data_IF_197827223334
#
_entry.id   IF_197827223334
#
_cell.length_a   1.000
_cell.length_b   1.000
_cell.length_c   1.000
_cell.angle_alpha   90.00
_cell.angle_beta   90.00
_cell.angle_gamma   90.00
#
_symmetry.space_group_name_H-M   'P 1'
#
loop_
_entity.id
_entity.type
_entity.pdbx_description
1 polymer ?
#
# COMPACT_ATOMS: atom_id res chain seq x y z
N UNK A 1 -47.05 -31.03 3.25
CA UNK A 1 -46.80 -29.66 4.18
C UNK A 1 -47.06 -28.46 3.03
N UNK A 2 -47.25 -27.56 3.13
CA UNK A 2 -48.02 -26.40 1.93
C UNK A 2 -46.67 -25.56 1.15
N UNK A 3 -46.89 -25.16 0.49
CA UNK A 3 -45.87 -24.26 -0.33
C UNK A 3 -46.05 -22.66 -0.46
N UNK A 4 -46.73 -22.60 1.23
CA UNK A 4 -47.28 -21.21 0.82
C UNK A 4 -46.74 -19.95 2.14
N UNK A 5 -45.62 -20.02 2.33
CA UNK A 5 -44.84 -19.66 3.95
C UNK A 5 -43.51 -19.05 3.33
N UNK A 6 -43.26 -19.44 2.20
CA UNK A 6 -41.88 -18.69 0.92
C UNK A 6 -41.36 -17.41 1.32
N UNK A 7 -43.22 -16.50 1.01
CA UNK A 7 -42.86 -15.18 1.14
C UNK A 7 -43.01 -13.98 1.91
N UNK A 8 -43.33 -14.45 3.14
CA UNK A 8 -43.16 -13.58 4.01
C UNK A 8 -41.15 -13.51 4.50
N UNK A 9 -40.82 -12.45 4.95
CA UNK A 9 -39.41 -12.25 4.97
C UNK A 9 -38.45 -12.37 3.98
N UNK A 10 -38.49 -12.23 3.00
CA UNK A 10 -37.27 -11.62 1.98
C UNK A 10 -37.06 -10.52 2.18
N UNK A 11 -35.55 -10.62 1.65
CA UNK A 11 -34.70 -8.86 2.07
C UNK A 11 -33.46 -9.13 0.85
N UNK A 12 -33.51 -7.56 0.88
CA UNK A 12 -32.64 -7.29 -0.04
C UNK A 12 -31.07 -7.64 0.49
N UNK A 13 -29.91 -8.20 0.32
CA UNK A 13 -28.64 -8.26 1.01
C UNK A 13 -27.90 -7.79 0.23
N UNK A 14 -26.49 -6.63 0.76
CA UNK A 14 -25.52 -6.09 0.17
C UNK A 14 -24.33 -7.04 0.39
N UNK A 15 -23.71 -7.31 -0.54
CA UNK A 15 -22.20 -8.66 -0.21
C UNK A 15 -20.79 -7.80 -0.91
N UNK A 16 -19.86 -7.32 -0.24
CA UNK A 16 -18.96 -7.03 -0.59
C UNK A 16 -17.16 -7.21 -0.31
N UNK A 17 -17.57 -8.69 0.61
CA UNK A 17 -16.67 -9.24 0.89
C UNK A 17 -16.55 -11.34 0.44
N UNK A 18 -16.47 -12.24 1.38
CA UNK A 18 -16.11 -13.25 0.95
C UNK A 18 -17.30 -14.11 0.08
N UNK A 19 -18.68 -13.69 0.62
CA UNK A 19 -19.76 -14.06 -0.32
C UNK A 19 -20.29 -13.63 -1.62
N UNK A 20 -19.21 -12.62 -1.69
CA UNK A 20 -19.16 -12.16 -3.34
C UNK A 20 -18.74 -13.44 -4.74
N UNK A 21 -18.35 -14.52 -3.99
CA UNK A 21 -18.10 -15.20 -4.56
C UNK A 21 -19.59 -16.33 -4.95
N UNK A 22 -19.76 -16.63 -5.55
CA UNK A 22 -21.04 -17.18 -5.68
C UNK A 22 -21.21 -18.69 -4.98
N UNK A 23 -19.86 -19.54 -5.07
CA UNK A 23 -19.79 -20.88 -4.49
C UNK A 23 -19.89 -20.53 -2.90
N UNK A 24 -19.01 -19.64 -2.64
CA UNK A 24 -19.00 -18.93 -1.69
C UNK A 24 -21.01 -18.79 -0.51
N UNK A 25 -21.20 -18.09 -1.31
CA UNK A 25 -22.81 -18.02 -1.23
C UNK A 25 -23.51 -19.10 -0.92
N UNK A 26 -23.20 -20.07 -2.11
CA UNK A 26 -24.08 -21.42 -2.33
C UNK A 26 -23.76 -22.46 -1.16
N UNK A 27 -22.03 -22.39 -0.47
CA UNK A 27 -21.82 -23.33 0.19
C UNK A 27 -22.35 -22.59 1.80
N UNK A 28 -22.70 -21.62 1.98
CA UNK A 28 -23.16 -21.23 3.11
C UNK A 28 -24.71 -20.61 3.38
N UNK A 29 -25.37 -20.33 1.65
CA UNK A 29 -26.86 -19.61 2.00
C UNK A 29 -27.89 -21.46 1.11
N UNK A 30 -26.93 -22.19 0.79
CA UNK A 30 -27.83 -23.35 -0.41
C UNK A 30 -28.62 -22.76 -1.41
N UNK A 31 -27.95 -21.31 -1.86
CA UNK A 31 -28.19 -20.37 -3.02
C UNK A 31 -27.55 -19.97 -3.85
N UNK A 32 -27.14 -19.91 -5.11
CA UNK A 32 -26.56 -19.18 -6.32
C UNK A 32 -27.35 -18.02 -6.13
N UNK A 33 -26.33 -17.23 -6.95
CA UNK A 33 -26.46 -16.03 -7.57
C UNK A 33 -25.97 -15.87 -8.68
N UNK A 34 -26.91 -14.73 -9.61
CA UNK A 34 -26.57 -14.56 -11.12
C UNK A 34 -26.56 -13.07 -11.34
N UNK A 35 -26.05 -12.56 -12.06
CA UNK A 35 -26.14 -11.52 -13.02
C UNK A 35 -26.96 -11.31 -14.20
N UNK A 36 -27.62 -12.38 -14.45
CA UNK A 36 -27.92 -12.57 -16.00
C UNK A 36 -29.54 -12.79 -15.10
N UNK A 37 -30.72 -11.96 -15.88
CA UNK A 37 -31.92 -12.08 -15.31
C UNK A 37 -32.59 -13.59 -15.72
N UNK A 38 -32.03 -13.99 -17.04
CA UNK A 38 -32.66 -14.88 -17.75
C UNK A 38 -32.17 -16.39 -16.65
N UNK A 39 -31.49 -15.76 -15.83
CA UNK A 39 -30.58 -17.70 -15.06
C UNK A 39 -31.30 -17.68 -14.11
N UNK A 40 -32.21 -16.72 -14.05
CA UNK A 40 -33.24 -16.86 -12.08
C UNK A 40 -33.84 -18.09 -12.21
N UNK A 41 -34.03 -18.83 -11.60
CA UNK A 41 -34.59 -20.24 -10.90
C UNK A 41 -35.23 -20.27 -8.84
N UNK A 42 -35.70 -21.38 -8.90
CA UNK A 42 -35.77 -21.21 -7.02
C UNK A 42 -34.89 -21.70 -6.84
N UNK A 43 -33.51 -21.41 -7.26
CA UNK A 43 -32.41 -22.13 -6.38
C UNK A 43 -31.43 -20.60 -6.84
N UNK A 44 -31.56 -20.01 -7.82
CA UNK A 44 -30.93 -18.78 -7.98
C UNK A 44 -31.36 -17.76 -8.18
N UNK A 45 -30.49 -16.78 -7.36
CA UNK A 45 -30.83 -15.19 -7.12
C UNK A 45 -30.55 -14.46 -7.83
N UNK A 46 -31.04 -13.06 -8.05
CA UNK A 46 -30.56 -11.73 -9.04
C UNK A 46 -29.68 -11.12 -8.52
N UNK A 47 -28.61 -10.44 -8.95
CA UNK A 47 -27.71 -10.09 -8.41
C UNK A 47 -27.20 -8.76 -9.21
N UNK A 48 -27.11 -7.68 -8.71
CA UNK A 48 -27.22 -6.24 -9.25
C UNK A 48 -25.87 -5.53 -8.75
N UNK A 49 -25.20 -4.67 -9.82
CA UNK A 49 -23.82 -3.86 -9.09
C UNK A 49 -24.40 -2.68 -8.05
N UNK A 50 -23.78 -2.68 -6.94
CA UNK A 50 -24.52 -1.26 -5.82
C UNK A 50 -22.85 -0.82 -5.36
N UNK A 51 -23.81 0.21 -4.97
CA UNK A 51 -22.32 1.08 -4.26
C UNK A 51 -22.66 1.24 -2.52
N UNK A 52 -22.17 0.94 -1.80
CA UNK A 52 -22.69 1.69 -0.13
C UNK A 52 -21.65 2.78 0.33
N UNK A 53 -22.52 4.04 0.72
CA UNK A 53 -21.91 4.97 0.51
C UNK A 53 -21.86 5.43 1.97
N UNK A 54 -20.46 6.26 2.32
CA UNK A 54 -19.98 6.61 3.82
C UNK A 54 -19.28 5.18 4.48
N UNK A 55 -18.01 4.68 3.54
CA UNK A 55 -18.17 3.05 4.45
C UNK A 55 -16.78 2.48 3.30
N UNK A 56 -16.40 2.24 4.39
CA UNK A 56 -14.63 1.88 3.53
C UNK A 56 -14.38 0.50 3.96
N UNK A 57 -13.74 -0.46 2.93
CA UNK A 57 -13.21 -1.64 3.11
C UNK A 57 -12.02 -2.13 3.53
N UNK A 58 -11.95 -2.75 4.66
CA UNK A 58 -10.95 -3.30 5.54
C UNK A 58 -10.58 -4.65 5.80
N UNK A 59 -9.07 -5.48 5.70
CA UNK A 59 -9.31 -6.75 6.29
C UNK A 59 -7.98 -6.49 6.53
N UNK A 60 -8.10 -6.52 8.46
CA UNK A 60 -7.38 -6.35 9.31
C UNK A 60 -6.42 -8.12 9.25
N UNK A 61 -7.27 -9.11 8.94
CA UNK A 61 -6.83 -10.33 9.49
C UNK A 61 -5.90 -10.93 8.11
N UNK A 62 -6.34 -10.60 6.68
CA UNK A 62 -5.74 -10.91 5.52
C UNK A 62 -6.84 -11.95 4.81
N UNK A 63 -8.00 -12.46 6.19
CA UNK A 63 -9.12 -13.18 5.97
C UNK A 63 -10.29 -13.02 5.35
N UNK A 64 -10.59 -11.97 6.56
CA UNK A 64 -12.17 -11.36 6.00
C UNK A 64 -12.19 -10.34 5.70
N UNK A 65 -13.03 -9.96 4.64
CA UNK A 65 -13.44 -7.87 4.42
C UNK A 65 -14.44 -7.39 5.66
N UNK A 66 -13.65 -6.19 6.26
CA UNK A 66 -14.78 -5.15 6.99
C UNK A 66 -15.47 -3.94 6.59
N UNK A 67 -16.79 -3.76 7.03
CA UNK A 67 -16.93 -2.19 6.43
C UNK A 67 -17.15 -1.27 7.80
N UNK A 68 -15.77 -0.69 7.59
CA UNK A 68 -16.04 0.75 9.10
C UNK A 68 -16.29 1.95 8.38
N UNK A 69 -17.40 2.96 8.91
CA UNK A 69 -17.71 4.07 8.35
C UNK A 69 -16.35 5.10 8.24
N UNK A 70 -16.56 5.54 7.37
CA UNK A 70 -15.61 6.52 6.25
C UNK A 70 -16.82 7.50 5.53
N UNK A 71 -16.46 8.73 5.91
CA UNK A 71 -17.84 9.77 5.30
C UNK A 71 -17.38 10.16 3.99
N UNK A 72 -16.17 10.12 3.46
CA UNK A 72 -15.61 10.65 2.08
C UNK A 72 -15.31 9.13 0.96
N UNK A 73 -16.06 7.43 1.80
CA UNK A 73 -15.23 6.46 1.31
C UNK A 73 -16.73 5.96 0.52
N UNK A 74 -16.93 5.17 -0.51
CA UNK A 74 -17.42 4.04 -0.55
C UNK A 74 -16.89 2.27 -0.91
N UNK A 75 -18.11 1.44 -0.64
CA UNK A 75 -17.70 0.51 -0.86
C UNK A 75 -18.43 -0.22 -2.43
N UNK A 76 -17.94 -0.93 -2.97
CA UNK A 76 -18.27 -1.41 -4.64
C UNK A 76 -18.32 -3.08 -4.26
N UNK A 77 -20.09 -3.71 -4.45
CA UNK A 77 -20.48 -4.51 -3.84
C UNK A 77 -21.51 -5.25 -5.00
N UNK A 78 -22.22 -6.26 -4.18
CA UNK A 78 -23.27 -6.96 -4.87
C UNK A 78 -24.38 -6.65 -4.26
N UNK A 79 -25.59 -5.95 -4.31
CA UNK A 79 -26.95 -6.50 -4.11
C UNK A 79 -27.75 -7.75 -4.38
N UNK A 80 -28.30 -9.01 -3.83
CA UNK A 80 -28.53 -9.64 -3.77
C UNK A 80 -30.32 -9.55 -3.24
N UNK A 81 -31.05 -9.90 -4.46
CA UNK A 81 -32.55 -9.72 -4.37
C UNK A 81 -32.92 -10.72 -3.67
N UNK A 82 -34.35 -10.62 -3.07
CA UNK A 82 -35.58 -11.32 -2.65
C UNK A 82 -34.67 -12.62 -1.73
N UNK A 83 -33.66 -12.20 -0.82
CA UNK A 83 -32.57 -13.31 -0.04
C UNK A 83 -33.96 -13.75 1.03
N UNK A 84 -34.43 -15.33 0.68
CA UNK A 84 -35.15 -15.82 1.65
C UNK A 84 -34.97 -15.97 3.46
N UNK A 85 -36.06 -15.57 4.32
CA UNK A 85 -35.26 -15.91 5.54
C UNK A 85 -34.21 -17.22 5.90
N UNK A 86 -35.09 -18.00 5.56
CA UNK A 86 -34.08 -19.42 6.18
C UNK A 86 -32.49 -19.32 5.67
N UNK A 87 -32.10 -18.86 4.65
CA UNK A 87 -31.11 -18.48 3.89
C UNK A 87 -30.28 -17.60 5.10
N UNK A 88 -31.24 -16.42 5.08
CA UNK A 88 -30.74 -15.46 5.83
C UNK A 88 -30.11 -15.71 7.63
N UNK A 89 -30.89 -16.76 7.88
CA UNK A 89 -30.56 -17.62 9.22
C UNK A 89 -28.80 -18.43 9.22
N UNK A 90 -28.80 -19.03 8.21
CA UNK A 90 -27.81 -19.58 7.47
C UNK A 90 -26.83 -18.64 7.67
N UNK A 91 -26.79 -17.60 6.99
CA UNK A 91 -25.83 -16.69 6.56
C UNK A 91 -25.64 -15.71 7.94
N UNK A 92 -26.56 -15.17 9.14
CA UNK A 92 -26.41 -15.33 10.52
C UNK A 92 -25.27 -15.91 11.13
N UNK A 93 -25.57 -16.91 10.69
CA UNK A 93 -24.71 -17.97 11.67
C UNK A 93 -23.33 -18.26 11.10
N UNK A 94 -23.06 -17.86 9.62
CA UNK A 94 -21.69 -17.93 9.14
C UNK A 94 -21.06 -16.63 9.83
N UNK A 95 -21.46 -15.56 9.39
CA UNK A 95 -21.06 -13.93 9.26
C UNK A 95 -21.24 -13.45 11.17
N UNK A 96 -22.34 -13.89 11.60
CA UNK A 96 -22.76 -13.11 13.08
C UNK A 96 -22.07 -13.32 14.25
N UNK A 97 -20.94 -14.16 14.02
CA UNK A 97 -19.70 -14.20 15.28
C UNK A 97 -18.99 -12.81 15.36
N UNK A 98 -18.86 -12.55 14.09
CA UNK A 98 -17.92 -11.39 13.31
C UNK A 98 -18.15 -10.19 13.01
N UNK A 99 -19.29 -9.91 12.80
CA UNK A 99 -20.11 -9.09 11.57
C UNK A 99 -21.75 -8.78 12.64
N UNK A 100 -22.27 -7.45 12.82
CA UNK A 100 -23.21 -7.24 12.89
C UNK A 100 -24.06 -6.89 11.52
N UNK A 101 -25.50 -6.84 11.43
CA UNK A 101 -25.92 -7.32 10.69
C UNK A 101 -27.02 -5.93 10.59
N UNK A 102 -26.40 -5.07 9.90
CA UNK A 102 -27.80 -3.82 10.03
C UNK A 102 -27.87 -3.49 7.96
N UNK A 103 -29.04 -1.96 8.60
CA UNK A 103 -30.14 -2.33 7.48
C UNK A 103 -29.36 -0.70 7.04
N UNK A 104 -29.29 -0.91 5.07
CA UNK A 104 -28.19 0.44 4.78
C UNK A 104 -28.92 0.53 3.53
N UNK A 105 -28.76 1.66 2.81
CA UNK A 105 -28.98 2.72 1.98
C UNK A 105 -27.51 1.92 0.95
N UNK A 106 -28.19 1.01 -0.41
CA UNK A 106 -26.96 1.31 -1.28
C UNK A 106 -27.80 1.72 -2.71
N UNK A 107 -26.57 2.48 -3.30
CA UNK A 107 -27.10 2.67 -4.98
C UNK A 107 -26.70 2.22 -5.86
N UNK A 108 -27.55 1.47 -6.62
CA UNK A 108 -27.67 0.59 -7.90
C UNK A 108 -28.11 1.62 -8.88
N UNK A 109 -28.11 0.92 -10.36
CA UNK A 109 -28.08 1.44 -11.57
C UNK A 109 -29.52 2.66 -11.67
N UNK A 110 -30.37 1.38 -11.15
CA UNK A 110 -31.39 2.14 -11.06
C UNK A 110 -31.93 2.83 -9.86
N UNK A 111 -31.37 3.09 -9.05
CA UNK A 111 -31.67 3.80 -7.75
C UNK A 111 -31.09 3.44 -6.15
N UNK A 112 -31.45 4.21 -5.52
CA UNK A 112 -31.18 3.77 -4.29
C UNK A 112 -32.12 2.85 -3.39
N UNK A 113 -31.75 1.90 -3.21
CA UNK A 113 -32.48 1.04 -2.52
C UNK A 113 -31.87 0.17 -0.96
N UNK A 114 -33.10 -0.58 -0.16
CA UNK A 114 -32.45 -0.63 1.35
C UNK A 114 -32.28 -2.64 1.26
N UNK A 115 -31.29 -2.53 1.73
CA UNK A 115 -30.59 -3.57 1.73
C UNK A 115 -30.05 -3.55 3.59
N UNK A 116 -29.75 -4.96 3.77
CA UNK A 116 -29.36 -5.73 5.31
C UNK A 116 -27.66 -5.62 4.27
N UNK A 117 -26.72 -5.38 4.89
CA UNK A 117 -25.33 -5.47 5.30
C UNK A 117 -24.89 -5.77 6.18
N UNK A 118 -23.56 -7.10 6.12
CA UNK A 118 -22.63 -7.38 7.64
C UNK A 118 -21.69 -6.31 7.72
N UNK A 119 -21.93 -5.32 8.74
CA UNK A 119 -20.91 -4.49 8.90
C UNK A 119 -20.37 -4.54 10.35
N UNK A 120 -19.14 -3.76 10.97
CA UNK A 120 -18.58 -3.67 12.09
C UNK A 120 -18.86 -2.42 12.65
N UNK A 121 -18.98 -2.25 13.99
CA UNK A 121 -18.05 -0.97 14.68
C UNK A 121 -17.01 -1.08 14.89
N UNK A 122 -16.65 0.41 14.98
CA UNK A 122 -15.58 0.79 15.26
C UNK A 122 -14.76 0.15 16.91
N UNK A 123 -15.76 0.08 17.73
CA UNK A 123 -15.39 -0.31 19.33
C UNK A 123 -15.32 -2.38 18.70
N UNK A 124 -15.95 -2.74 17.90
CA UNK A 124 -16.17 -4.12 18.05
C UNK A 124 -14.88 -4.76 17.45
N UNK A 125 -14.04 -3.79 16.20
CA UNK A 125 -12.91 -3.73 15.74
C UNK A 125 -11.69 -3.59 16.39
N UNK A 126 -11.92 -2.93 17.48
CA UNK A 126 -10.85 -2.62 18.14
C UNK A 126 -10.41 -4.01 19.23
N UNK A 127 -11.45 -4.33 19.49
CA UNK A 127 -11.97 -5.53 20.84
C UNK A 127 -11.35 -6.48 19.78
N UNK A 128 -11.36 -7.43 19.05
CA UNK A 128 -11.31 -8.50 18.58
C UNK A 128 -9.85 -8.03 17.73
N UNK A 129 -9.91 -6.60 16.91
CA UNK A 129 -8.41 -6.74 16.73
C UNK A 129 -7.51 -6.10 17.25
N UNK A 130 -7.07 -5.30 18.17
CA UNK A 130 -6.41 -4.09 18.99
C UNK A 130 -6.07 -3.30 17.84
N UNK A 131 -4.83 -2.63 18.33
CA UNK A 131 -4.65 -1.34 17.45
C UNK A 131 -3.76 -2.28 16.24
N UNK A 132 -4.76 -2.75 15.38
CA UNK A 132 -4.67 -3.32 13.83
C UNK A 132 -4.45 -2.14 12.68
N UNK A 133 -3.90 -1.41 13.26
CA UNK A 133 -3.31 -0.52 12.31
C UNK A 133 -2.25 -0.92 11.98
N UNK A 134 -1.64 -2.21 12.13
CA UNK A 134 -0.42 -2.67 11.22
C UNK A 134 -0.78 -3.13 10.05
N UNK A 135 -1.54 -3.58 9.20
CA UNK A 135 -2.12 -4.36 8.02
C UNK A 135 -1.73 -3.10 6.98
N UNK A 136 -2.10 -1.82 6.96
CA UNK A 136 -1.59 -1.65 5.89
C UNK A 136 0.42 -1.36 5.57
N UNK A 137 0.96 -1.74 7.05
CA UNK A 137 2.61 -1.79 7.41
C UNK A 137 2.71 -2.99 7.10
N UNK A 138 1.91 -4.36 6.81
CA UNK A 138 2.08 -5.66 6.52
C UNK A 138 2.58 -5.53 5.11
N UNK A 139 1.57 -4.98 4.40
CA UNK A 139 1.26 -4.98 3.12
C UNK A 139 2.86 -3.90 2.37
N UNK A 140 2.93 -2.92 2.90
CA UNK A 140 3.93 -2.12 2.60
C UNK A 140 5.72 -2.72 2.86
N UNK A 141 5.56 -3.64 4.28
CA UNK A 141 7.25 -4.56 4.02
C UNK A 141 6.80 -5.39 3.38
N UNK A 142 5.70 -6.05 2.81
CA UNK A 142 5.55 -7.29 1.96
C UNK A 142 5.79 -6.98 0.68
N UNK A 143 5.58 -5.90 0.14
CA UNK A 143 5.93 -4.95 -1.16
C UNK A 143 7.27 -4.79 -0.92
N UNK A 144 8.03 -4.53 0.18
CA UNK A 144 9.25 -3.35 0.28
C UNK A 144 10.20 -4.95 -0.16
N UNK A 145 9.62 -6.28 0.39
CA UNK A 145 10.44 -7.39 0.43
C UNK A 145 10.91 -7.89 -0.77
N UNK A 146 9.61 -7.95 -1.81
CA UNK A 146 9.10 -8.11 -2.89
C UNK A 146 10.13 -7.26 -3.51
N UNK A 147 10.60 -6.19 -3.57
CA UNK A 147 11.29 -5.35 -4.45
C UNK A 147 12.92 -5.73 -3.94
N UNK A 148 13.26 -5.07 -3.05
CA UNK A 148 14.56 -6.16 -1.97
C UNK A 148 15.01 -7.23 -3.04
N UNK A 149 13.62 -8.51 -3.16
CA UNK A 149 14.18 -9.64 -3.61
C UNK A 149 14.40 -9.04 -5.31
N UNK A 150 13.94 -8.32 -5.99
CA UNK A 150 13.73 -8.29 -7.22
C UNK A 150 15.61 -7.20 -7.30
N UNK A 151 15.62 -6.33 -6.61
CA UNK A 151 16.76 -6.11 -6.84
C UNK A 151 18.04 -7.13 -6.83
N UNK A 152 18.08 -7.23 -5.51
CA UNK A 152 19.06 -8.98 -5.71
C UNK A 152 19.08 -9.45 -6.23
N UNK A 153 18.11 -9.90 -7.70
CA UNK A 153 18.40 -10.88 -8.94
C UNK A 153 18.81 -10.12 -9.78
N UNK A 154 18.51 -9.02 -9.87
CA UNK A 154 19.11 -8.26 -10.92
C UNK A 154 20.78 -7.36 -10.86
N UNK A 155 20.71 -7.13 -9.86
CA UNK A 155 22.14 -6.97 -9.24
C UNK A 155 22.90 -7.05 -8.48
N UNK A 156 23.97 -7.57 -9.40
CA UNK A 156 24.83 -8.39 -8.50
C UNK A 156 24.30 -9.49 -7.88
N UNK A 157 24.12 -10.95 -8.75
CA UNK A 157 22.93 -11.89 -8.24
C UNK A 157 24.20 -12.78 -7.22
N UNK A 158 23.38 -13.03 -6.44
CA UNK A 158 24.51 -14.32 -5.80
C UNK A 158 26.07 -13.72 -4.91
N UNK A 159 26.11 -12.59 -5.04
CA UNK A 159 27.57 -11.88 -4.17
C UNK A 159 26.88 -10.76 -3.36
N UNK A 160 27.70 -11.60 -2.15
CA UNK A 160 27.13 -10.75 -0.58
C UNK A 160 28.77 -10.26 -0.41
N UNK A 161 29.18 -9.30 -1.27
CA UNK A 161 30.30 -8.35 -0.52
C UNK A 161 29.39 -7.02 -0.26
N UNK A 162 30.44 -6.46 0.32
CA UNK A 162 30.00 -4.85 0.94
C UNK A 162 29.60 -4.08 -0.02
N UNK A 163 30.31 -4.24 -1.25
CA UNK A 163 30.48 -3.58 -2.66
C UNK A 163 28.93 -3.91 -3.54
N UNK A 164 28.87 -4.89 -3.44
CA UNK A 164 27.09 -5.13 -4.05
C UNK A 164 26.75 -4.78 -2.83
N UNK A 165 26.02 -4.77 -1.78
CA UNK A 165 25.37 -4.30 -0.95
C UNK A 165 24.98 -2.89 -1.13
N UNK A 166 26.36 -2.11 -2.01
CA UNK A 166 26.24 -0.56 -1.49
C UNK A 166 25.19 0.15 -3.09
N UNK A 167 25.83 -1.09 -4.18
CA UNK A 167 25.09 -0.92 -5.48
C UNK A 167 23.96 -1.48 -5.10
N UNK A 168 23.22 -2.20 -4.50
CA UNK A 168 22.13 -2.75 -4.45
C UNK A 168 21.01 -1.31 -3.85
N UNK A 169 21.85 -0.98 -2.80
CA UNK A 169 21.08 0.69 -2.31
C UNK A 169 20.63 1.79 -3.09
N UNK A 170 22.45 1.89 -3.88
CA UNK A 170 21.78 2.87 -5.01
C UNK A 170 20.97 2.78 -6.00
N UNK A 171 21.03 1.43 -6.39
CA UNK A 171 19.93 1.46 -7.59
C UNK A 171 18.77 1.31 -6.81
N UNK A 172 18.64 1.04 -5.88
CA UNK A 172 17.37 1.29 -5.20
C UNK A 172 16.78 2.98 -4.73
N UNK A 173 17.36 3.55 -4.63
CA UNK A 173 17.92 4.88 -4.17
C UNK A 173 17.19 5.59 -5.54
N UNK A 174 18.43 5.39 -6.74
CA UNK A 174 17.88 5.95 -8.24
C UNK A 174 16.13 5.53 -8.58
N UNK A 175 15.63 4.24 -7.81
CA UNK A 175 14.08 4.21 -7.86
C UNK A 175 13.13 4.14 -7.18
N UNK A 176 13.69 5.54 -6.27
CA UNK A 176 12.47 5.89 -4.43
C UNK A 176 11.55 6.28 -5.32
N UNK A 177 11.45 6.96 -6.32
CA UNK A 177 10.14 7.25 -6.44
C UNK A 177 9.28 6.34 -7.08
N UNK A 178 9.77 5.15 -7.89
CA UNK A 178 8.82 4.28 -8.46
C UNK A 178 8.54 3.50 -7.39
N UNK A 179 9.22 3.00 -6.26
CA UNK A 179 8.91 2.49 -5.37
C UNK A 179 7.95 3.25 -4.83
N UNK A 180 8.30 4.18 -4.08
CA UNK A 180 7.24 5.30 -3.48
C UNK A 180 5.69 5.38 -4.61
N UNK A 181 5.50 5.30 -5.30
CA UNK A 181 3.99 5.39 -6.05
C UNK A 181 3.52 3.95 -6.29
N UNK A 182 4.42 3.00 -6.67
CA UNK A 182 3.83 1.36 -6.27
C UNK A 182 3.46 1.14 -4.79
N UNK A 183 3.72 1.90 -3.77
CA UNK A 183 3.53 1.32 -2.62
C UNK A 183 2.43 2.24 -2.03
N UNK A 184 2.52 3.46 -2.65
CA UNK A 184 0.96 4.52 -2.91
C UNK A 184 -0.34 3.89 -3.40
N UNK A 185 0.21 2.84 -4.94
CA UNK A 185 -0.99 2.38 -5.34
C UNK A 185 -1.65 1.79 -4.55
N UNK A 186 -0.36 0.86 -4.03
CA UNK A 186 -1.24 -0.65 -3.23
C UNK A 186 -2.51 0.04 -2.22
N UNK A 187 -2.23 1.30 -2.00
CA UNK A 187 -3.40 2.09 -0.87
C UNK A 187 -5.07 2.40 -1.69
N UNK A 188 -4.56 2.38 -2.84
CA UNK A 188 -6.07 2.88 -3.56
C UNK A 188 -6.36 2.07 -4.33
N UNK A 189 -6.11 0.62 -4.69
CA UNK A 189 -6.27 0.00 -5.71
C UNK A 189 -5.80 -1.72 -5.24
N UNK A 190 -6.56 -2.75 -5.85
CA UNK A 190 -6.50 -4.19 -5.41
C UNK A 190 -4.83 -4.55 -5.58
N UNK A 191 -4.71 -5.41 -5.44
CA UNK A 191 -3.12 -5.70 -4.80
C UNK A 191 -2.34 -6.27 -6.26
N UNK A 192 -1.12 -5.23 -6.23
CA UNK A 192 -0.06 -5.32 -7.60
C UNK A 192 0.73 -6.43 -8.11
N UNK A 193 0.32 -6.72 -9.00
CA UNK A 193 0.74 -8.32 -9.27
C UNK A 193 2.37 -8.06 -9.75
N UNK A 194 2.76 -9.42 -9.87
CA UNK A 194 4.68 -9.43 -9.54
C UNK A 194 4.71 -8.98 -11.50
N UNK A 195 3.91 -9.55 -12.56
CA UNK A 195 4.04 -9.00 -13.83
C UNK A 195 4.77 -7.11 -13.91
N UNK A 196 3.50 -6.84 -13.24
CA UNK A 196 3.53 -5.10 -12.94
C UNK A 196 4.58 -4.45 -12.39
N UNK A 197 5.32 -5.29 -11.15
CA UNK A 197 6.17 -4.96 -10.52
C UNK A 197 7.13 -4.61 -10.77
N UNK A 198 7.33 -6.42 -11.28
CA UNK A 198 9.26 -6.39 -12.63
C UNK A 198 8.86 -5.17 -13.75
N UNK A 199 8.03 -4.98 -13.99
CA UNK A 199 8.07 -3.89 -15.59
C UNK A 199 8.59 -2.45 -14.74
N UNK A 200 7.45 -2.13 -13.52
CA UNK A 200 8.16 -1.10 -13.21
C UNK A 200 9.41 -1.07 -12.39
N UNK A 201 9.58 -2.05 -11.26
CA UNK A 201 11.13 -2.23 -11.33
C UNK A 201 12.64 -2.63 -12.62
N UNK A 202 12.12 -2.40 -13.41
CA UNK A 202 12.94 -2.74 -14.82
C UNK A 202 13.18 -1.03 -15.67
N UNK A 203 12.50 -0.44 -15.17
CA UNK A 203 13.04 0.86 -15.59
C UNK A 203 14.35 0.71 -16.04
N UNK A 204 15.30 1.78 -16.69
CA UNK A 204 16.43 2.27 -16.74
C UNK A 204 16.30 2.75 -15.83
N UNK A 205 17.62 2.82 -15.31
CA UNK A 205 18.15 3.98 -14.27
C UNK A 205 18.72 5.56 -14.74
N UNK A 206 18.29 6.53 -13.57
CA UNK A 206 19.17 7.72 -14.58
C UNK A 206 20.41 7.74 -14.68
N UNK A 207 20.93 8.84 -15.84
CA UNK A 207 22.41 8.40 -16.30
C UNK A 207 22.87 10.33 -16.45
N UNK A 208 23.73 10.78 -16.39
CA UNK A 208 24.25 11.92 -16.34
C UNK A 208 24.77 12.28 -17.40
N UNK A 209 25.29 10.82 -18.00
CA UNK A 209 26.40 11.34 -19.49
C UNK A 209 26.01 11.98 -20.53
N UNK A 210 24.74 12.17 -20.55
CA UNK A 210 24.11 13.12 -21.62
C UNK A 210 24.75 14.56 -21.36
N UNK A 211 25.10 15.06 -20.25
CA UNK A 211 25.14 16.25 -19.55
C UNK A 211 26.27 16.88 -19.45
N UNK A 212 26.83 15.92 -19.91
CA UNK A 212 29.08 16.09 -20.36
C UNK A 212 28.90 16.87 -21.59
N UNK A 213 28.55 16.20 -22.80
CA UNK A 213 28.34 17.51 -23.83
C UNK A 213 27.65 18.68 -24.04
N UNK A 214 26.67 19.01 -23.09
CA UNK A 214 25.71 19.89 -23.20
C UNK A 214 26.55 21.37 -22.61
N UNK A 215 26.67 22.62 -22.88
CA UNK A 215 28.01 23.49 -23.03
C UNK A 215 26.71 24.15 -21.61
N UNK A 216 25.85 24.06 -21.75
CA UNK A 216 24.50 24.96 -20.77
C UNK A 216 24.93 24.47 -19.45
N UNK A 217 24.85 22.93 -19.12
CA UNK A 217 24.80 22.13 -18.10
C UNK A 217 26.52 22.10 -17.11
N UNK A 218 27.19 22.12 -18.40
CA UNK A 218 28.90 21.45 -17.90
C UNK A 218 28.84 22.50 -16.49
N UNK A 219 29.06 23.85 -16.77
CA UNK A 219 29.02 24.87 -15.50
C UNK A 219 28.44 24.51 -13.98
N UNK A 220 27.55 23.84 -14.16
CA UNK A 220 26.77 23.32 -12.91
C UNK A 220 26.83 21.81 -12.39
N UNK A 221 27.79 20.60 -12.93
CA UNK A 221 27.69 19.75 -12.96
C UNK A 221 27.79 19.10 -11.29
N UNK A 222 29.24 20.00 -11.30
CA UNK A 222 29.61 19.95 -9.82
C UNK A 222 28.81 20.19 -8.65
N UNK A 223 27.81 21.17 -9.12
CA UNK A 223 27.14 21.48 -8.15
C UNK A 223 25.63 20.90 -8.29
N UNK A 224 25.06 20.26 -8.96
CA UNK A 224 24.24 19.05 -9.28
C UNK A 224 24.74 17.80 -8.38
N UNK A 225 26.07 17.44 -9.06
CA UNK A 225 26.42 16.00 -8.14
C UNK A 225 26.33 16.43 -6.57
N UNK A 226 27.02 17.20 -5.81
CA UNK A 226 26.85 18.26 -4.81
C UNK A 226 25.32 17.73 -4.52
N UNK A 227 24.60 18.64 -5.22
CA UNK A 227 23.14 18.39 -4.25
C UNK A 227 22.63 17.00 -4.76
N UNK A 228 22.86 15.81 -5.04
CA UNK A 228 22.68 14.48 -5.34
C UNK A 228 23.38 13.72 -4.01
N UNK A 229 24.66 14.28 -3.79
CA UNK A 229 25.37 13.64 -2.42
C UNK A 229 24.33 13.79 -1.69
N UNK A 230 24.22 15.37 -0.78
CA UNK A 230 23.20 15.67 -0.18
C UNK A 230 22.53 15.08 -0.21
N UNK A 231 21.60 14.50 -1.03
CA UNK A 231 19.87 14.33 -1.06
C UNK A 231 19.99 12.83 -0.60
N UNK A 232 21.08 11.97 -1.22
CA UNK A 232 21.55 10.59 -0.64
C UNK A 232 21.78 10.64 0.47
N UNK A 233 22.30 11.38 1.02
CA UNK A 233 22.65 11.53 2.57
C UNK A 233 21.29 11.99 3.50
N UNK A 234 20.51 12.23 3.34
CA UNK A 234 18.91 12.57 3.35
C UNK A 234 18.45 11.84 3.21
N UNK A 235 18.17 11.26 2.22
CA UNK A 235 17.23 10.03 2.38
C UNK A 235 17.30 8.55 3.09
N UNK A 236 19.00 8.49 3.31
CA UNK A 236 19.64 7.41 3.91
C UNK A 236 19.20 7.92 5.17
N UNK A 237 19.72 8.58 6.35
CA UNK A 237 18.81 9.34 7.46
C UNK A 237 17.48 9.39 7.68
N UNK A 238 16.84 9.61 6.73
CA UNK A 238 15.55 9.19 6.76
C UNK A 238 15.16 8.08 6.79
N UNK A 239 15.33 7.00 5.54
CA UNK A 239 15.03 5.60 5.66
C UNK A 239 15.34 5.20 7.27
N UNK A 240 16.52 5.61 7.81
CA UNK A 240 17.41 5.02 9.20
C UNK A 240 16.57 5.22 10.47
N UNK A 241 16.12 6.33 10.61
CA UNK A 241 14.91 6.99 11.68
C UNK A 241 13.92 6.30 11.45
N UNK A 242 12.92 6.49 9.70
CA UNK A 242 11.84 5.41 9.69
C UNK A 242 12.08 3.70 9.89
N UNK A 243 13.29 3.29 10.16
CA UNK A 243 13.06 1.56 10.09
C UNK A 243 13.60 1.67 11.69
N UNK A 244 14.05 2.94 12.26
CA UNK A 244 14.27 2.48 14.22
C UNK A 244 13.06 3.12 14.83
N UNK A 245 12.43 4.29 14.22
CA UNK A 245 11.31 4.90 15.41
C UNK A 245 10.12 5.09 14.76
N UNK A 246 9.49 3.98 14.06
CA UNK A 246 8.40 4.16 12.80
C UNK A 246 7.08 4.13 14.14
N UNK A 247 7.40 3.63 14.82
CA UNK A 247 6.13 4.01 15.79
C UNK A 247 6.08 4.84 16.73
N UNK A 248 6.70 5.60 17.20
CA UNK A 248 7.06 7.06 17.80
C UNK A 248 6.55 7.83 16.60
N UNK A 249 7.04 7.31 15.60
CA UNK A 249 6.88 8.89 14.16
C UNK A 249 5.66 8.69 13.72
N UNK A 250 4.68 7.41 14.15
CA UNK A 250 3.21 7.55 13.58
C UNK A 250 2.45 8.16 14.36
N UNK A 251 2.66 7.55 15.67
CA UNK A 251 2.35 8.55 16.59
C UNK A 251 2.04 10.02 16.83
N UNK A 252 3.36 10.38 16.43
CA UNK A 252 3.65 11.96 16.74
C UNK A 252 3.01 12.47 15.03
N UNK A 253 2.22 11.73 14.15
CA UNK A 253 0.98 12.52 13.17
C UNK A 253 -0.01 13.32 13.97
N UNK A 254 -0.04 14.46 13.80
CA UNK A 254 -1.46 15.74 13.86
C UNK A 254 -2.27 15.65 12.97
N UNK A 255 -2.09 15.09 11.55
CA UNK A 255 -2.70 14.62 10.34
C UNK A 255 -2.48 13.88 9.18
N UNK A 256 -3.82 12.56 9.26
CA UNK A 256 -3.52 12.33 7.95
C UNK A 256 -3.28 12.55 5.93
N UNK A 257 -3.87 13.82 6.43
CA UNK A 257 -3.46 14.58 5.25
C UNK A 257 -1.85 15.13 5.09
N UNK A 258 -1.16 15.18 5.80
CA UNK A 258 0.47 15.19 5.82
C UNK A 258 1.11 14.04 5.22
N UNK A 259 2.14 14.82 4.78
CA UNK A 259 3.07 13.86 4.13
C UNK A 259 3.62 12.50 5.01
N UNK A 260 3.53 11.39 5.07
CA UNK A 260 4.00 10.17 5.79
C UNK A 260 5.17 10.14 6.62
N UNK A 261 6.27 10.88 5.74
CA UNK A 261 7.38 11.27 5.90
C UNK A 261 7.72 12.57 6.77
N UNK A 262 6.99 13.36 7.12
CA UNK A 262 7.15 14.65 7.30
C UNK A 262 8.32 14.54 8.56
N UNK A 263 7.62 14.34 9.54
CA UNK A 263 8.75 14.24 11.01
C UNK A 263 9.94 13.73 11.15
N UNK A 264 10.22 12.34 10.21
CA UNK A 264 11.35 12.22 10.03
C UNK A 264 12.52 12.59 8.86
N UNK A 265 11.83 13.43 7.76
CA UNK A 265 12.21 14.05 6.93
C UNK A 265 13.07 15.65 8.00
N UNK A 266 12.26 16.04 8.38
CA UNK A 266 12.68 17.04 9.19
C UNK A 266 13.82 17.19 10.41
N UNK A 267 13.75 15.60 10.84
CA UNK A 267 14.88 15.61 12.09
C UNK A 267 15.99 15.06 11.63
N UNK A 268 15.84 14.15 10.04
CA UNK A 268 16.99 13.85 8.97
C UNK A 268 17.66 15.22 8.70
N UNK A 269 16.91 16.18 8.22
CA UNK A 269 17.27 17.60 7.82
C UNK A 269 18.31 18.52 8.95
N UNK A 270 17.24 17.91 9.97
CA UNK A 270 18.19 19.08 11.41
C UNK A 270 19.66 17.73 11.39
N UNK A 271 19.50 16.82 11.58
CA UNK A 271 20.84 15.88 11.54
C UNK A 271 21.88 16.83 10.65
N UNK A 272 21.59 16.52 9.50
CA UNK A 272 22.27 17.43 8.40
C UNK A 272 22.77 18.49 8.44
N UNK A 273 22.10 19.48 9.12
CA UNK A 273 22.49 21.33 9.44
C UNK A 273 23.30 20.67 10.76
N UNK A 274 23.26 20.10 11.66
CA UNK A 274 24.21 20.10 12.70
C UNK A 274 25.23 19.55 12.66
N UNK A 275 25.40 18.95 11.54
CA UNK A 275 26.10 18.12 11.03
C UNK A 275 27.49 18.25 9.63
N UNK A 276 26.55 19.74 9.30
CA UNK A 276 27.09 20.17 8.15
C UNK A 276 28.79 20.17 7.58
N UNK A 277 29.75 20.34 8.55
CA UNK A 277 31.13 20.18 8.57
C UNK A 277 31.42 18.70 7.52
N UNK A 278 30.66 18.10 8.27
CA UNK A 278 31.18 16.53 7.90
C UNK A 278 30.25 16.27 6.60
N UNK A 279 29.19 16.69 6.13
CA UNK A 279 28.70 16.98 4.88
C UNK A 279 29.51 16.90 3.98
N UNK A 280 29.81 18.54 4.21
CA UNK A 280 31.05 19.37 3.12
C UNK A 280 31.80 18.69 2.97
N UNK A 281 32.76 17.85 4.31
CA UNK A 281 33.85 16.86 3.82
C UNK A 281 33.90 15.88 2.83
N UNK A 282 32.59 15.28 2.87
CA UNK A 282 31.99 14.28 2.24
C UNK A 282 31.81 14.55 1.37
N UNK A 283 31.06 15.31 0.60
CA UNK A 283 30.50 15.86 -0.88
C UNK A 283 31.78 16.24 -1.26
N UNK A 284 32.93 17.28 -0.72
CA UNK A 284 34.17 17.71 -1.16
C UNK A 284 34.85 16.49 -1.75
N UNK A 285 35.14 15.82 -1.06
CA UNK A 285 35.69 14.57 -1.24
C UNK A 285 35.68 13.75 -2.01
N UNK A 286 34.51 13.44 -2.02
CA UNK A 286 33.20 12.49 -3.38
C UNK A 286 33.70 13.43 -4.54
N UNK A 287 33.41 14.59 -5.00
CA UNK A 287 33.86 15.25 -6.28
C UNK A 287 35.62 15.06 -6.42
N UNK A 288 36.37 15.32 -5.47
CA UNK A 288 37.59 15.38 -5.24
C UNK A 288 38.39 13.63 -6.13
N UNK A 289 37.19 13.03 -5.79
CA UNK A 289 37.96 11.65 -5.98
C UNK A 289 37.54 10.79 -7.47
N UNK A 290 36.18 11.20 -7.29
CA UNK A 290 35.57 11.04 -8.71
C UNK A 290 35.18 11.82 -9.36
N UNK A 291 35.91 12.30 -10.68
CA UNK A 291 35.85 12.74 -11.49
C UNK A 291 34.60 12.30 -12.37
N UNK A 292 33.72 13.34 -12.93
CA UNK A 292 32.23 13.64 -13.40
C UNK A 292 32.91 12.80 -15.17
N UNK A 293 33.96 12.80 -15.40
CA UNK A 293 34.06 12.62 -16.99
C UNK A 293 34.11 10.71 -16.62
N UNK A 294 34.52 9.84 -15.87
CA UNK A 294 34.72 8.95 -15.67
C UNK A 294 33.77 7.82 -15.34
N UNK A 295 32.50 8.71 -14.20
CA UNK A 295 31.78 8.05 -13.44
C UNK A 295 30.32 8.53 -13.96
N UNK A 296 29.47 8.21 -13.40
CA UNK A 296 27.91 8.29 -13.88
C UNK A 296 27.18 8.31 -12.07
N UNK A 297 25.52 8.84 -13.00
CA UNK A 297 25.27 8.86 -11.44
C UNK A 297 25.02 7.95 -10.19
N UNK A 298 25.34 6.79 -10.77
CA UNK A 298 24.88 5.55 -10.11
C UNK A 298 26.51 5.37 -8.99
N UNK A 299 27.28 5.91 -9.54
CA UNK A 299 28.41 6.17 -8.38
C UNK A 299 28.50 6.90 -7.39
N UNK A 300 28.13 8.27 -7.49
CA UNK A 300 28.11 9.22 -6.70
C UNK A 300 27.03 8.94 -5.60
N UNK A 301 25.70 8.29 -5.92
CA UNK A 301 25.02 7.62 -5.23
C UNK A 301 25.40 6.27 -5.18
N UNK A 302 26.07 5.80 -5.04
CA UNK A 302 26.86 4.39 -4.26
C UNK A 302 27.78 5.27 -3.41
N UNK A 303 28.41 6.36 -3.75
CA UNK A 303 29.34 6.79 -2.23
C UNK A 303 28.28 7.41 -1.42
N UNK A 304 27.76 7.99 -1.79
CA UNK A 304 27.07 8.40 -0.79
C UNK A 304 25.96 7.37 0.16
N UNK A 305 25.78 6.39 -0.25
CA UNK A 305 25.20 5.36 0.45
C UNK A 305 25.93 5.27 1.39
N UNK A 306 27.71 4.89 0.94
CA UNK A 306 28.42 4.70 1.73
C UNK A 306 28.62 5.15 3.89
N UNK A 307 28.98 6.98 2.57
CA UNK A 307 28.91 7.83 3.71
C UNK A 307 27.84 7.54 4.77
N UNK A 308 26.79 7.67 4.69
CA UNK A 308 25.60 7.71 5.19
C UNK A 308 25.68 6.32 6.38
N UNK A 309 26.36 5.84 5.70
CA UNK A 309 26.66 4.37 7.36
C UNK A 309 27.45 4.82 8.48
N UNK A 310 28.45 5.75 8.26
CA UNK A 310 29.19 6.47 8.96
C UNK A 310 28.84 7.55 9.59
N UNK A 311 27.42 8.19 9.19
CA UNK A 311 26.76 9.41 9.99
C UNK A 311 26.01 9.13 11.47
N UNK A 312 25.41 7.87 10.73
CA UNK A 312 24.35 7.21 11.34
C UNK A 312 24.97 6.52 12.52
N UNK A 313 25.82 6.10 13.50
CA UNK A 313 26.10 5.63 14.81
C UNK A 313 24.87 5.63 15.69
N UNK A 314 24.55 4.53 16.19
CA UNK A 314 23.64 4.09 16.68
C UNK A 314 24.02 3.57 17.90
N UNK A 315 25.15 4.41 18.82
CA UNK A 315 25.93 3.93 20.02
C UNK A 315 25.67 4.92 20.74
N UNK A 316 25.07 6.05 20.38
CA UNK A 316 24.31 7.34 21.62
C UNK A 316 23.27 6.84 21.89
#
# INVERSE_FOLDING_TARGET
MRYTDMNKGKVNLFIYGSLRDSRIFQSVSGLRFSRKASKIDAETLFAEPALLSHYRKVSPDNVYYYAIAAPSSRIDGWVIHDVPAPAMAEIDRYEGKRYERESVKVNTANGSIEAEAYLVTHDSMQRHFGDRFHVNLIHELWLRRRIERFIKRRTRPGERTVDAESERRADRELLATTERDLVMSHYHSDAVSDYYLEHELDRPRPSIRHLYDDPQAKPFINNYLALVVKQVLLNQLDEHIQAQYRFELERMRSSERYFKRSVSLLAALQMINSNHKTVELIVSECLRTMPCEKNDLIDYVKYGVRAAKSMFDTRV
#
